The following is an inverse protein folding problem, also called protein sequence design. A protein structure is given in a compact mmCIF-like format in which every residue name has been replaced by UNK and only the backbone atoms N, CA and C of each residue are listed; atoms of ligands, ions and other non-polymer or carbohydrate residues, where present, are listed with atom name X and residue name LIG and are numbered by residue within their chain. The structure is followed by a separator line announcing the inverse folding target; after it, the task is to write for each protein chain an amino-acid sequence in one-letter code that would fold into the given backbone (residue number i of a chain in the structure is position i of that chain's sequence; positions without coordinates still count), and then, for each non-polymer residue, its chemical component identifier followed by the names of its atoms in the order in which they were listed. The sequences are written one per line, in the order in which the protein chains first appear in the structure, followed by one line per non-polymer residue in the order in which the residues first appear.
data_IF_048721188103
#
_entry.id   IF_048721188103
#
_cell.length_a   1.000
_cell.length_b   1.000
_cell.length_c   1.000
_cell.angle_alpha   90.00
_cell.angle_beta   90.00
_cell.angle_gamma   90.00
#
_symmetry.space_group_name_H-M   'P 1'
#
loop_
_entity.id
_entity.type
_entity.pdbx_description
1 polymer ?
#
# COMPACT_ATOMS: atom_id res chain seq x y z
N UNK A 1 16.02 6.11 -22.46
CA UNK A 1 15.31 6.03 -21.65
C UNK A 1 15.90 5.34 -20.44
N UNK A 2 15.99 6.70 -19.62
CA UNK A 2 16.70 6.01 -18.05
C UNK A 2 15.64 5.21 -17.35
N UNK A 3 16.27 4.14 -17.34
CA UNK A 3 15.30 2.95 -16.22
C UNK A 3 14.84 3.55 -15.56
N UNK A 4 13.18 3.45 -14.76
CA UNK A 4 13.08 3.69 -14.02
C UNK A 4 12.37 2.64 -13.07
N UNK A 5 12.36 3.31 -11.38
CA UNK A 5 11.76 1.72 -10.32
C UNK A 5 10.39 1.20 -11.19
N UNK A 6 10.27 -0.20 -10.95
CA UNK A 6 9.35 -0.89 -11.17
C UNK A 6 8.20 -1.53 -10.43
N UNK A 7 7.01 -0.92 -9.72
CA UNK A 7 6.53 -1.32 -8.50
C UNK A 7 5.35 -1.98 -9.48
N UNK A 8 4.77 -3.41 -8.63
CA UNK A 8 3.33 -3.90 -8.87
C UNK A 8 3.01 -3.97 -7.35
N UNK A 9 2.01 -3.30 -7.39
CA UNK A 9 0.81 -3.85 -6.70
C UNK A 9 -0.34 -4.86 -6.63
N UNK A 10 -0.60 -5.87 -5.45
CA UNK A 10 -1.46 -7.07 -5.62
C UNK A 10 -2.42 -7.31 -4.51
N UNK A 11 -3.69 -7.08 -4.75
CA UNK A 11 -4.54 -7.05 -3.61
C UNK A 11 -5.53 -6.13 -3.98
N UNK A 12 -6.44 -5.80 -3.17
CA UNK A 12 -8.26 -4.99 -3.10
C UNK A 12 -8.07 -3.68 -3.79
N UNK A 13 -8.81 -3.89 -4.81
CA UNK A 13 -9.83 -2.61 -5.70
C UNK A 13 -10.76 -2.40 -4.53
N UNK A 14 -10.83 -1.36 -4.34
CA UNK A 14 -11.78 -0.56 -3.68
C UNK A 14 -12.65 0.82 -3.98
N UNK A 15 -14.03 0.98 -3.32
CA UNK A 15 -13.81 2.60 -3.77
C UNK A 15 -14.44 3.05 -1.90
N UNK A 16 -14.23 4.10 -1.98
CA UNK A 16 -14.54 4.87 -0.03
C UNK A 16 -15.90 5.54 -0.67
N UNK A 17 -16.98 5.30 0.18
CA UNK A 17 -18.00 5.93 0.13
C UNK A 17 -17.97 6.63 0.95
N UNK A 18 -18.26 7.89 0.89
CA UNK A 18 -18.32 8.94 1.74
C UNK A 18 -19.99 9.53 1.44
N UNK A 19 -20.75 8.85 2.15
CA UNK A 19 -21.85 8.77 2.28
C UNK A 19 -22.96 9.86 2.49
N UNK A 20 -22.65 10.93 3.30
CA UNK A 20 -22.79 12.01 3.72
C UNK A 20 -23.00 13.04 2.83
N UNK A 21 -21.18 13.38 1.63
CA UNK A 21 -21.43 13.82 0.88
C UNK A 21 -21.91 13.44 -0.49
N UNK A 22 -21.90 12.56 -0.80
CA UNK A 22 -22.43 11.51 -2.15
C UNK A 22 -21.85 11.44 -3.08
N UNK A 23 -20.43 11.19 -2.36
CA UNK A 23 -19.22 11.24 -3.51
C UNK A 23 -18.69 9.58 -2.95
N UNK A 24 -17.93 9.30 -3.99
CA UNK A 24 -16.63 8.24 -3.72
C UNK A 24 -15.47 8.59 -4.48
N UNK A 25 -14.73 7.80 -3.59
CA UNK A 25 -13.31 7.89 -3.82
C UNK A 25 -12.89 6.57 -4.33
N UNK A 26 -11.68 6.51 -5.19
CA UNK A 26 -11.01 5.21 -5.00
C UNK A 26 -9.90 5.30 -4.13
N UNK A 27 -10.00 4.06 -3.70
CA UNK A 27 -9.00 3.16 -2.11
C UNK A 27 -8.64 2.21 -2.63
N UNK A 28 -8.11 1.78 -1.09
CA UNK A 28 -7.05 0.51 -1.23
C UNK A 28 -5.94 1.03 -1.31
N UNK A 29 -5.09 0.33 -0.24
CA UNK A 29 -3.89 0.17 -0.35
C UNK A 29 -3.05 -0.11 -1.41
N UNK A 30 -3.38 -1.06 -2.05
CA UNK A 30 -2.65 -1.37 -3.37
C UNK A 30 -3.09 -0.62 -4.51
N UNK A 31 -3.68 0.04 -4.73
CA UNK A 31 -4.33 0.61 -5.83
C UNK A 31 -3.86 2.47 -5.25
N UNK A 32 -3.79 2.79 -4.01
CA UNK A 32 -2.89 3.65 -3.61
C UNK A 32 -1.63 3.65 -3.71
N UNK A 33 -0.82 2.42 -3.57
CA UNK A 33 0.70 2.40 -3.67
C UNK A 33 0.62 2.69 -5.23
N UNK A 34 0.62 1.93 -6.10
CA UNK A 34 0.32 1.96 -7.42
C UNK A 34 0.33 2.94 -8.07
N UNK A 35 -0.93 3.99 -7.52
CA UNK A 35 -1.04 5.11 -8.37
C UNK A 35 0.03 6.18 -8.00
N UNK A 36 0.56 6.28 -6.74
CA UNK A 36 1.34 7.35 -5.99
C UNK A 36 3.12 6.86 -6.67
N UNK A 37 3.31 5.54 -6.84
CA UNK A 37 4.55 4.86 -7.90
C UNK A 37 4.27 5.64 -8.97
N UNK A 38 3.33 5.96 -9.63
CA UNK A 38 3.13 6.49 -10.94
C UNK A 38 3.57 7.80 -11.29
N UNK A 39 3.01 8.38 -10.00
CA UNK A 39 2.99 10.11 -10.36
C UNK A 39 4.33 10.03 -9.63
N UNK A 40 5.08 9.90 -8.54
CA UNK A 40 6.67 10.16 -8.58
C UNK A 40 7.49 9.45 -9.85
N UNK A 41 6.83 8.99 -11.07
CA UNK A 41 7.29 8.91 -12.33
C UNK A 41 7.82 7.43 -12.40
N UNK A 42 7.53 6.69 -11.60
CA UNK A 42 7.89 4.98 -11.84
C UNK A 42 7.05 4.48 -12.96
N UNK A 43 7.33 3.19 -13.02
CA UNK A 43 6.48 1.95 -14.26
C UNK A 43 5.66 1.32 -12.76
N UNK A 44 4.35 1.39 -13.28
CA UNK A 44 3.59 0.88 -11.98
C UNK A 44 2.41 -0.08 -12.63
N UNK A 45 1.86 -1.21 -12.07
CA UNK A 45 1.13 -2.17 -12.30
C UNK A 45 0.82 -2.53 -10.83
N UNK A 46 -0.82 -3.04 -11.10
CA UNK A 46 -1.77 -3.43 -10.12
C UNK A 46 -2.48 -4.80 -10.63
N UNK A 47 -2.59 -5.76 -10.00
CA UNK A 47 -3.22 -6.52 -10.00
C UNK A 47 -4.49 -6.99 -8.91
N UNK A 48 -5.73 -6.95 -9.44
CA UNK A 48 -6.75 -6.64 -8.65
C UNK A 48 -7.85 -7.63 -9.30
N UNK A 49 -9.21 -7.52 -8.43
CA UNK A 49 -10.17 -8.08 -8.81
C UNK A 49 -11.08 -7.23 -8.99
N UNK A 50 -12.31 -6.87 -10.53
CA UNK A 50 -13.09 -5.94 -10.65
C UNK A 50 -14.67 -6.35 -10.32
N UNK A 51 -14.68 -5.69 -10.37
CA UNK A 51 -16.73 -6.37 -10.16
C UNK A 51 -17.24 -5.87 -11.50
N UNK A 52 -18.64 -6.16 -11.24
CA UNK A 52 -19.19 -6.00 -13.14
C UNK A 52 -20.25 -4.51 -12.85
N UNK A 53 -20.04 -4.31 -11.44
CA UNK A 53 -20.81 -2.59 -10.96
C UNK A 53 -20.35 -1.17 -11.53
N UNK A 54 -21.10 -0.24 -11.78
CA UNK A 54 -20.40 1.07 -12.03
C UNK A 54 -19.10 1.31 -11.27
N UNK A 55 -18.64 0.86 -10.02
CA UNK A 55 -17.44 0.78 -9.53
C UNK A 55 -16.13 0.21 -10.16
N UNK A 56 -15.82 -0.44 -10.78
CA UNK A 56 -15.16 -1.07 -11.59
C UNK A 56 -14.90 0.08 -13.31
N UNK A 57 -16.05 0.21 -13.42
CA UNK A 57 -15.37 1.10 -14.91
C UNK A 57 -15.04 2.28 -14.05
N UNK A 58 -15.21 3.34 -13.25
CA UNK A 58 -14.75 4.03 -12.26
C UNK A 58 -13.09 4.01 -11.71
N UNK A 59 -12.92 2.75 -11.34
CA UNK A 59 -11.54 2.29 -10.91
C UNK A 59 -10.51 2.24 -12.23
N UNK A 60 -11.41 1.99 -13.10
CA UNK A 60 -10.59 1.55 -14.25
C UNK A 60 -10.25 2.26 -15.08
N UNK A 61 -11.49 3.66 -15.25
CA UNK A 61 -10.65 4.94 -15.35
C UNK A 61 -9.74 5.85 -15.02
N UNK A 62 -9.49 5.47 -13.72
CA UNK A 62 -8.57 6.07 -12.45
C UNK A 62 -7.24 5.67 -12.69
N UNK A 63 -7.25 4.28 -12.79
CA UNK A 63 -5.78 3.24 -13.17
C UNK A 63 -5.52 4.25 -14.32
N UNK A 64 -6.23 4.18 -15.34
CA UNK A 64 -5.81 4.76 -16.81
C UNK A 64 -5.27 5.73 -16.44
N UNK A 65 -6.01 7.06 -16.53
CA UNK A 65 -5.52 8.12 -16.20
C UNK A 65 -4.29 8.38 -15.30
N UNK A 66 -4.23 7.62 -14.44
CA UNK A 66 -2.94 7.46 -13.46
C UNK A 66 -1.72 6.56 -14.30
N UNK A 67 -1.59 6.18 -15.50
CA UNK A 67 -0.92 5.51 -16.09
C UNK A 67 -0.31 3.88 -15.47
N UNK A 68 -1.60 3.07 -14.74
CA UNK A 68 -1.44 1.91 -13.93
C UNK A 68 -1.75 1.15 -14.66
N UNK A 69 -0.72 0.29 -15.01
CA UNK A 69 -1.08 -1.61 -15.95
C UNK A 69 -1.56 -2.03 -14.52
N UNK A 70 -2.57 -2.67 -15.26
CA UNK A 70 -3.64 -3.76 -14.82
C UNK A 70 -4.23 -4.62 -15.59
N UNK A 71 -3.57 -4.97 -16.32
CA UNK A 71 -3.87 -5.55 -17.77
C UNK A 71 -3.66 -7.47 -17.32
N UNK A 72 -3.16 -7.32 -15.64
CA UNK A 72 -3.89 -8.84 -15.55
C UNK A 72 -4.32 -9.04 -13.96
N UNK A 73 -5.05 -7.74 -14.09
CA UNK A 73 -6.30 -7.81 -12.75
C UNK A 73 -7.64 -8.33 -13.68
N UNK A 74 -8.28 -9.47 -12.59
CA UNK A 74 -9.38 -10.42 -13.10
C UNK A 74 -10.75 -9.48 -12.83
N UNK A 75 -11.90 -10.15 -13.41
CA UNK A 75 -13.02 -9.76 -13.80
C UNK A 75 -13.62 -10.91 -12.89
N UNK A 76 -14.83 -10.40 -11.91
CA UNK A 76 -15.91 -11.53 -12.10
C UNK A 76 -17.22 -10.32 -11.38
N UNK A 77 -18.63 -11.60 -11.58
CA UNK A 77 -20.32 -11.13 -11.37
C UNK A 77 -19.86 -10.76 -10.05
N UNK A 78 -20.73 -8.94 -9.79
CA UNK A 78 -20.36 -8.73 -8.73
C UNK A 78 -19.98 -7.77 -8.07
N UNK A 79 -20.06 -6.86 -6.73
CA UNK A 79 -20.07 -5.73 -6.69
C UNK A 79 -18.37 -5.14 -6.23
N UNK A 80 -17.90 -4.35 -6.92
CA UNK A 80 -16.64 -4.07 -6.29
C UNK A 80 -16.77 -4.05 -4.77
N UNK A 81 -15.56 -4.28 -3.93
CA UNK A 81 -15.26 -3.84 -2.98
C UNK A 81 -15.41 -2.19 -2.90
N UNK A 82 -16.02 -1.84 -1.57
CA UNK A 82 -16.58 -0.77 -0.48
C UNK A 82 -15.91 -0.65 0.72
N UNK A 83 -15.50 0.82 1.20
CA UNK A 83 -15.62 1.15 2.59
C UNK A 83 -16.78 1.87 2.61
N UNK A 84 -17.35 1.77 3.67
CA UNK A 84 -18.40 3.31 3.94
C UNK A 84 -17.72 4.40 4.76
N UNK A 85 -17.63 5.61 4.63
CA UNK A 85 -17.10 6.82 5.40
C UNK A 85 -17.99 8.10 5.67
N UNK A 86 -18.02 8.43 7.19
CA UNK A 86 -18.30 9.18 7.80
C UNK A 86 -17.32 10.16 8.44
N UNK A 87 -17.52 11.91 7.95
CA UNK A 87 -17.51 12.86 8.70
C UNK A 87 -17.61 12.81 9.82
N UNK A 88 -17.22 12.97 11.23
CA UNK A 88 -17.20 13.35 12.47
C UNK A 88 -16.74 14.07 13.22
N UNK A 89 -16.85 15.17 13.51
CA UNK A 89 -15.92 16.46 14.19
C UNK A 89 -14.67 16.85 13.21
N UNK A 90 -14.81 16.23 11.87
CA UNK A 90 -13.55 16.37 10.91
C UNK A 90 -12.57 15.77 10.91
N UNK A 91 -12.86 14.47 11.68
CA UNK A 91 -12.33 12.83 11.40
C UNK A 91 -13.11 12.28 10.63
N UNK A 92 -12.37 11.08 10.27
CA UNK A 92 -12.82 10.29 9.34
C UNK A 92 -13.38 8.94 10.02
N UNK A 93 -14.17 8.65 9.98
CA UNK A 93 -14.75 7.11 10.73
C UNK A 93 -15.47 6.03 9.49
N UNK A 94 -15.16 5.09 9.45
CA UNK A 94 -15.33 3.95 8.80
C UNK A 94 -15.83 3.22 9.44
N UNK A 95 -17.25 3.20 8.68
CA UNK A 95 -18.88 2.97 9.14
C UNK A 95 -19.17 1.57 8.92
N UNK A 96 -18.43 1.21 7.75
CA UNK A 96 -18.86 -0.45 7.34
C UNK A 96 -18.58 -0.78 6.10
N UNK A 97 -18.25 -2.04 5.75
CA UNK A 97 -17.62 -2.13 3.82
C UNK A 97 -18.29 -3.45 3.59
N UNK A 98 -18.34 -3.76 2.55
CA UNK A 98 -19.38 -4.74 2.22
C UNK A 98 -18.28 -6.31 1.94
N UNK A 99 -17.64 -6.49 2.91
CA UNK A 99 -16.37 -7.58 3.01
C UNK A 99 -15.54 -7.80 1.94
N UNK A 100 -15.12 -6.79 1.00
CA UNK A 100 -14.13 -6.86 -0.07
C UNK A 100 -14.72 -7.21 -1.54
N UNK A 101 -15.89 -7.24 -1.30
CA UNK A 101 -17.08 -7.37 -2.54
C UNK A 101 -16.65 -8.39 -3.13
N UNK A 102 -16.32 -8.72 -4.75
CA UNK A 102 -15.73 -9.74 -5.52
C UNK A 102 -14.28 -10.07 -5.29
N UNK A 103 -13.91 -9.77 -4.95
CA UNK A 103 -12.47 -9.93 -4.03
C UNK A 103 -12.25 -10.93 -2.85
N UNK A 104 -13.24 -10.24 -1.72
CA UNK A 104 -13.50 -11.56 -1.16
C UNK A 104 -14.31 -12.86 -0.83
N UNK A 105 -15.41 -12.63 -2.19
CA UNK A 105 -15.52 -13.89 -2.50
C UNK A 105 -14.76 -14.85 -3.75
N UNK A 106 -13.88 -14.39 -4.45
CA UNK A 106 -12.99 -14.42 -5.62
C UNK A 106 -11.54 -13.63 -4.82
N UNK A 107 -11.03 -14.56 -4.10
CA UNK A 107 -9.06 -13.86 -3.54
C UNK A 107 -8.53 -14.28 -4.66
N UNK A 108 -7.27 -13.35 -4.64
CA UNK A 108 -6.26 -13.16 -5.51
C UNK A 108 -5.11 -14.21 -5.29
N UNK A 109 -5.20 -15.24 -6.43
CA UNK A 109 -4.72 -17.05 -6.64
C UNK A 109 -3.26 -16.14 -7.58
N UNK A 110 -1.94 -16.17 -7.28
CA UNK A 110 -1.18 -15.50 -8.25
C UNK A 110 -0.83 -16.71 -9.02
N UNK A 111 -1.22 -16.95 -10.22
CA UNK A 111 -0.67 -18.01 -11.84
C UNK A 111 0.30 -18.33 -12.26
N UNK A 112 0.47 -19.63 -13.22
CA UNK A 112 1.49 -19.40 -13.93
C UNK A 112 1.60 -18.26 -14.88
N UNK A 113 0.54 -18.03 -15.56
CA UNK A 113 0.17 -16.40 -16.18
C UNK A 113 0.83 -15.09 -15.48
N UNK A 114 0.75 -14.95 -14.48
CA UNK A 114 1.35 -13.80 -13.50
C UNK A 114 2.77 -13.51 -13.36
N UNK A 115 3.55 -15.22 -13.08
CA UNK A 115 4.81 -14.52 -12.83
C UNK A 115 5.78 -14.38 -13.61
N UNK A 116 5.82 -14.25 -15.11
CA UNK A 116 6.49 -13.37 -16.26
C UNK A 116 5.84 -11.99 -15.87
N UNK A 117 4.83 -11.45 -15.54
CA UNK A 117 4.73 -10.08 -15.20
C UNK A 117 4.77 -9.17 -13.88
N UNK A 118 4.91 -10.24 -12.58
CA UNK A 118 5.37 -9.96 -11.45
C UNK A 118 7.20 -9.97 -11.72
N UNK A 119 7.57 -10.62 -12.28
CA UNK A 119 8.98 -11.01 -11.60
C UNK A 119 9.80 -9.88 -12.94
N UNK A 120 8.92 -8.98 -14.20
CA UNK A 120 9.11 -7.49 -14.84
C UNK A 120 9.57 -6.87 -13.96
N UNK A 121 9.18 -6.59 -12.23
CA UNK A 121 9.18 -5.56 -11.71
C UNK A 121 10.26 -5.46 -10.61
N UNK A 122 10.63 -4.54 -9.93
CA UNK A 122 11.87 -4.43 -9.17
C UNK A 122 10.95 -4.44 -7.50
N UNK A 123 10.11 -4.60 -7.14
CA UNK A 123 9.26 -4.07 -6.02
C UNK A 123 7.89 -4.77 -6.15
N UNK A 124 7.64 -5.63 -4.98
CA UNK A 124 5.93 -5.84 -5.24
C UNK A 124 5.68 -5.41 -4.01
N UNK A 125 4.57 -5.33 -3.80
CA UNK A 125 3.71 -4.50 -2.79
C UNK A 125 1.88 -5.02 -2.82
N UNK A 126 1.82 -5.41 -1.36
CA UNK A 126 0.69 -6.03 -0.87
C UNK A 126 0.33 -5.27 0.45
N UNK A 127 -0.95 -6.05 1.07
CA UNK A 127 -0.86 -5.39 2.38
C UNK A 127 -1.79 -6.74 3.23
N UNK A 128 -2.31 -6.32 4.96
CA UNK A 128 -3.19 -7.02 5.69
C UNK A 128 -4.75 -6.97 4.91
N UNK A 129 -4.94 -5.52 4.07
CA UNK A 129 -6.13 -5.15 3.63
C UNK A 129 -6.01 -6.05 1.98
N UNK A 130 -5.22 -6.13 1.62
CA UNK A 130 -5.29 -6.73 0.01
C UNK A 130 -6.05 -8.00 0.03
N UNK A 131 -6.36 -8.80 1.38
CA UNK A 131 -7.42 -9.82 1.17
C UNK A 131 -6.61 -11.17 0.34
N UNK A 132 -5.61 -11.28 0.22
CA UNK A 132 -4.54 -12.41 0.04
C UNK A 132 -4.40 -13.53 1.03
N UNK A 133 -4.57 -14.24 0.70
CA UNK A 133 -4.31 -15.56 1.91
C UNK A 133 -2.82 -15.86 2.11
N UNK A 134 -2.25 -15.94 3.09
CA UNK A 134 -1.00 -15.90 3.55
C UNK A 134 0.14 -16.61 2.64
N UNK A 135 -0.46 -18.03 2.17
CA UNK A 135 0.04 -18.81 1.45
C UNK A 135 0.65 -18.26 -0.34
N UNK A 136 -0.58 -17.52 -0.56
CA UNK A 136 -0.52 -16.61 -2.10
C UNK A 136 0.73 -15.18 -1.87
N UNK A 137 0.66 -14.89 -0.83
CA UNK A 137 1.77 -14.00 -0.21
C UNK A 137 3.36 -14.94 0.15
N UNK A 138 3.34 -15.70 -0.06
CA UNK A 138 4.47 -17.03 0.48
C UNK A 138 4.95 -17.11 -0.73
N UNK A 139 3.91 -17.32 -1.83
CA UNK A 139 4.13 -18.02 -3.44
C UNK A 139 4.68 -16.77 -4.01
N UNK A 140 4.60 -15.18 -3.52
CA UNK A 140 5.02 -13.70 -4.63
C UNK A 140 6.28 -14.05 -4.09
N UNK A 141 6.71 -14.33 -2.34
CA UNK A 141 7.99 -14.11 -1.92
C UNK A 141 9.15 -15.25 -2.38
N UNK A 142 8.34 -16.31 -2.93
CA UNK A 142 9.51 -17.73 -4.03
C UNK A 142 9.59 -16.83 -5.37
N UNK A 143 8.86 -16.02 -5.86
CA UNK A 143 9.46 -15.48 -7.10
C UNK A 143 10.68 -14.66 -7.17
N UNK A 144 11.34 -14.58 -6.69
CA UNK A 144 12.54 -13.66 -6.02
C UNK A 144 12.37 -12.32 -6.42
N UNK A 145 11.38 -11.98 -6.27
CA UNK A 145 11.37 -10.43 -7.02
C UNK A 145 11.42 -9.52 -5.06
N UNK A 146 11.68 -8.44 -4.91
CA UNK A 146 11.56 -8.47 -3.25
C UNK A 146 9.83 -7.50 -3.55
N UNK A 147 9.37 -8.35 -2.18
CA UNK A 147 7.68 -8.31 -1.93
C UNK A 147 8.01 -7.14 0.02
N UNK A 148 7.16 -6.25 -0.32
CA UNK A 148 7.16 -5.42 0.56
C UNK A 148 5.34 -5.64 0.84
N UNK A 149 5.34 -6.14 2.54
CA UNK A 149 3.81 -6.21 3.05
C UNK A 149 3.55 -5.32 4.00
N UNK A 150 2.42 -4.33 3.57
CA UNK A 150 1.35 -3.68 5.26
C UNK A 150 1.34 -4.08 6.00
N UNK A 151 1.63 -4.35 7.20
CA UNK A 151 0.42 -4.84 8.06
C UNK A 151 0.13 -4.57 8.72
N UNK A 152 0.10 -2.80 8.68
CA UNK A 152 -0.47 -1.48 9.30
C UNK A 152 -0.66 -1.51 10.40
N UNK A 153 -1.49 -1.39 11.61
CA UNK A 153 -1.87 -1.32 12.64
C UNK A 153 -2.52 -2.44 13.44
N UNK A 154 -2.96 -3.74 12.78
CA UNK A 154 -4.16 -4.37 13.51
C UNK A 154 -3.62 -5.57 12.82
N UNK A 155 -3.03 -5.69 12.00
CA UNK A 155 -2.46 -7.66 11.06
C UNK A 155 -2.33 -8.57 12.29
N UNK A 156 -3.46 -9.26 12.56
CA UNK A 156 -3.59 -10.94 12.85
C UNK A 156 -2.01 -11.30 13.62
N UNK A 157 -1.48 -11.24 14.86
CA UNK A 157 -0.24 -11.85 14.91
C UNK A 157 -0.12 -13.61 14.31
N UNK A 158 -0.66 -14.08 13.75
CA UNK A 158 -0.27 -15.08 13.53
C UNK A 158 -0.13 -14.71 12.04
N UNK A 159 -0.75 -13.46 11.44
CA UNK A 159 -0.51 -13.61 9.69
C UNK A 159 1.25 -12.47 10.11
N UNK A 160 1.75 -11.91 10.74
CA UNK A 160 2.63 -11.58 10.94
C UNK A 160 3.65 -12.89 11.33
N UNK A 161 3.21 -13.81 12.23
CA UNK A 161 4.54 -14.29 12.51
C UNK A 161 4.69 -16.00 11.01
N UNK A 162 3.59 -15.57 10.37
CA UNK A 162 3.45 -16.59 9.37
C UNK A 162 4.63 -15.76 7.91
N UNK A 163 4.53 -14.21 7.99
CA UNK A 163 4.77 -13.94 6.64
C UNK A 163 6.19 -13.00 6.65
N UNK A 164 6.43 -12.53 8.02
CA UNK A 164 7.89 -11.61 8.90
C UNK A 164 9.04 -12.54 8.22
N UNK A 165 8.97 -13.14 8.07
CA UNK A 165 10.41 -14.14 7.51
C UNK A 165 10.82 -14.44 5.83
N UNK A 166 9.50 -14.53 5.30
CA UNK A 166 9.34 -14.16 3.58
C UNK A 166 9.58 -13.32 3.09
N UNK A 167 8.86 -11.76 3.67
CA UNK A 167 8.98 -10.46 3.02
C UNK A 167 10.23 -9.61 3.23
N UNK A 168 10.42 -9.07 2.10
CA UNK A 168 11.85 -8.33 2.26
C UNK A 168 11.70 -7.32 2.98
N UNK A 169 9.97 -6.19 2.92
CA UNK A 169 10.09 -5.16 3.65
C UNK A 169 8.94 -5.25 4.50
N UNK A 170 8.98 -5.15 5.76
CA UNK A 170 7.91 -5.76 6.79
C UNK A 170 7.28 -3.94 7.00
N UNK A 171 6.05 -3.15 6.80
CA UNK A 171 5.65 -1.87 7.02
C UNK A 171 4.46 -2.20 8.25
N UNK A 172 5.06 -1.40 9.27
CA UNK A 172 3.84 -0.89 10.99
C UNK A 172 3.00 0.20 10.71
N UNK A 173 1.88 0.29 10.80
CA UNK A 173 1.50 2.05 11.94
C UNK A 173 2.07 2.05 12.81
N UNK A 174 2.35 2.81 13.63
CA UNK A 174 2.82 2.84 15.32
C UNK A 174 2.37 4.00 16.11
N UNK A 175 1.85 5.05 15.40
CA UNK A 175 1.73 6.02 15.83
C UNK A 175 0.94 5.99 17.68
N UNK A 176 0.11 4.81 17.84
CA UNK A 176 -0.07 5.04 19.29
C UNK A 176 0.80 4.26 19.97
N UNK A 177 2.11 3.86 19.42
CA UNK A 177 3.16 3.89 20.63
C UNK A 177 4.35 4.89 20.68
N UNK A 178 5.32 4.62 22.05
CA UNK A 178 6.38 5.40 22.09
C UNK A 178 7.01 4.81 21.60
N UNK A 179 8.36 5.81 20.98
CA UNK A 179 9.57 5.18 20.89
C UNK A 179 10.22 4.41 21.44
N UNK A 180 9.95 4.25 22.40
CA UNK A 180 11.00 2.69 22.90
C UNK A 180 10.02 1.42 22.61
N UNK A 181 8.72 1.97 22.94
CA UNK A 181 7.92 0.18 22.08
C UNK A 181 8.27 0.44 20.83
N UNK A 182 8.36 1.54 20.38
CA UNK A 182 8.59 0.61 18.32
C UNK A 182 9.86 0.20 18.29
N UNK A 183 10.78 0.92 18.54
CA UNK A 183 12.62 0.00 18.54
C UNK A 183 11.83 -1.13 19.04
N UNK A 184 11.28 -1.28 20.90
CA UNK A 184 11.37 -3.01 21.08
C UNK A 184 10.65 -3.82 20.32
N UNK A 185 9.33 -3.15 19.33
CA UNK A 185 8.95 -3.83 18.35
C UNK A 185 10.03 -4.38 17.29
N UNK A 186 10.36 -3.52 16.56
CA UNK A 186 11.42 -3.38 15.48
C UNK A 186 12.15 -4.85 15.71
N UNK A 187 12.99 -4.39 17.00
CA UNK A 187 14.08 -5.85 17.77
C UNK A 187 13.19 -6.97 17.49
N UNK A 188 12.01 -7.26 18.07
CA UNK A 188 10.87 -8.22 18.10
C UNK A 188 10.97 -9.16 16.55
N UNK A 189 10.63 -8.17 15.63
CA UNK A 189 9.94 -8.36 14.32
C UNK A 189 11.74 -9.26 14.17
N UNK A 190 12.67 -8.63 13.97
CA UNK A 190 13.95 -8.76 13.41
C UNK A 190 14.34 -10.28 13.82
N UNK A 191 14.19 -10.33 15.62
CA UNK A 191 14.36 -11.65 15.90
C UNK A 191 13.06 -13.08 15.47
N UNK A 192 12.45 -12.30 15.17
CA UNK A 192 11.41 -13.53 14.83
C UNK A 192 11.16 -13.81 12.63
N UNK A 193 12.80 -12.90 12.44
CA UNK A 193 13.23 -13.37 10.67
C UNK A 193 12.96 -11.84 10.16
N UNK A 194 12.09 -10.68 10.18
CA UNK A 194 12.28 -9.58 10.07
C UNK A 194 13.43 -9.40 9.40
N UNK A 195 13.55 -8.80 7.93
CA UNK A 195 14.99 -8.26 7.27
C UNK A 195 14.89 -6.99 7.38
N UNK A 196 13.60 -6.28 6.77
CA UNK A 196 13.83 -4.43 6.76
C UNK A 196 12.07 -4.45 7.45
N UNK A 197 12.20 -3.48 8.76
CA UNK A 197 11.14 -3.69 9.28
C UNK A 197 10.95 -2.15 9.49
N UNK A 198 9.91 -1.44 9.45
CA UNK A 198 9.69 -0.21 9.15
C UNK A 198 8.45 0.09 9.76
N UNK A 199 8.72 1.68 10.98
CA UNK A 199 7.61 1.56 11.72
C UNK A 199 6.93 3.01 11.42
N UNK A 200 6.08 3.42 10.98
CA UNK A 200 5.40 4.94 10.75
C UNK A 200 4.80 5.36 12.25
N UNK A 201 5.31 6.26 12.46
CA UNK A 201 4.66 6.79 14.02
C UNK A 201 3.60 8.05 14.00
N UNK A 202 3.10 8.45 12.56
CA UNK A 202 2.19 9.50 12.35
C UNK A 202 3.04 11.06 12.53
N UNK A 203 3.18 11.78 13.34
CA UNK A 203 3.97 13.47 12.73
C UNK A 203 5.20 12.94 13.67
N UNK A 204 5.64 11.92 14.47
CA UNK A 204 6.69 11.23 15.13
C UNK A 204 7.79 11.23 13.85
N UNK A 205 7.31 11.19 12.48
CA UNK A 205 8.11 10.49 11.41
C UNK A 205 8.25 8.97 11.52
N UNK A 206 9.22 8.07 11.14
CA UNK A 206 9.39 6.87 10.56
C UNK A 206 10.58 6.25 11.68
N UNK A 207 10.46 5.15 11.99
CA UNK A 207 11.67 4.22 12.64
C UNK A 207 12.12 2.77 11.75
N UNK A 208 12.98 2.68 11.51
CA UNK A 208 13.26 1.79 10.41
C UNK A 208 15.04 0.36 10.71
N UNK A 209 14.63 -0.52 10.45
CA UNK A 209 15.59 -1.70 10.69
C UNK A 209 16.01 -1.82 9.81
N UNK A 210 17.28 -1.98 8.64
CA UNK A 210 16.55 -1.64 6.72
C UNK A 210 18.29 -1.84 7.07
N UNK A 211 19.17 -3.33 6.73
CA UNK A 211 20.44 -3.91 6.56
C UNK A 211 20.64 -4.30 7.44
N UNK A 212 20.57 -4.58 8.81
CA UNK A 212 20.65 -4.40 10.26
C UNK A 212 21.28 -3.13 10.75
N UNK A 213 20.93 -2.29 10.52
CA UNK A 213 21.38 -0.78 11.02
C UNK A 213 19.85 0.21 11.11
N UNK A 214 19.96 0.64 12.07
CA UNK A 214 18.60 1.27 12.69
C UNK A 214 18.82 2.88 12.49
N UNK A 215 17.42 2.75 11.81
CA UNK A 215 17.62 4.48 11.55
C UNK A 215 16.32 5.27 11.61
N UNK A 216 16.27 6.56 12.06
CA UNK A 216 15.25 7.35 12.34
C UNK A 216 14.80 8.34 11.15
N UNK A 217 13.75 8.56 10.58
CA UNK A 217 13.00 9.77 9.78
C UNK A 217 12.29 10.16 10.34
N UNK A 218 12.61 11.74 10.67
CA UNK A 218 11.35 12.77 11.44
C UNK A 218 10.18 12.94 10.29
N UNK A 219 9.03 13.51 10.79
CA UNK A 219 8.26 13.91 9.88
C UNK A 219 8.42 15.07 8.96
N UNK A 220 7.88 15.49 7.67
CA UNK A 220 8.34 16.64 7.20
C UNK A 220 7.09 17.55 7.83
N UNK A 221 7.16 18.81 7.75
CA UNK A 221 6.03 19.34 8.28
C UNK A 221 5.30 19.76 6.73
N UNK A 222 4.08 19.63 7.54
CA UNK A 222 2.66 19.98 6.05
C UNK A 222 1.66 20.57 7.06
N UNK A 223 1.04 21.65 6.03
CA UNK A 223 -0.42 21.78 6.52
C UNK A 223 -1.42 20.97 6.27
N UNK A 224 -1.60 20.22 6.90
CA UNK A 224 -1.92 18.78 7.23
C UNK A 224 -3.85 19.31 6.25
N UNK A 225 -4.66 18.45 5.69
CA UNK A 225 -6.03 18.70 5.22
C UNK A 225 -6.39 17.24 5.55
N UNK A 226 -5.66 16.25 5.57
CA UNK A 226 -5.93 15.18 5.05
C UNK A 226 -4.84 13.85 5.56
N UNK A 227 -4.78 12.94 6.39
CA UNK A 227 -4.22 12.09 6.30
C UNK A 227 -3.86 10.35 5.46
N UNK A 228 -5.53 10.72 5.03
CA UNK A 228 -5.79 9.35 3.83
C UNK A 228 -4.55 9.12 2.84
N UNK A 229 -4.27 8.09 3.09
CA UNK A 229 -3.16 7.72 2.01
C UNK A 229 -1.43 7.75 2.06
N UNK A 230 -1.12 8.40 3.73
CA UNK A 230 0.00 8.99 4.03
C UNK A 230 0.88 7.87 3.75
N UNK A 231 0.53 7.03 4.79
CA UNK A 231 0.95 5.84 4.71
C UNK A 231 1.47 4.66 3.55
N UNK A 232 0.00 4.77 2.50
CA UNK A 232 0.42 4.16 0.93
C UNK A 232 1.50 5.36 0.30
N UNK A 233 1.42 6.68 0.37
CA UNK A 233 2.47 7.19 -0.31
C UNK A 233 3.93 7.00 0.43
N UNK A 234 3.85 6.91 1.79
CA UNK A 234 5.48 6.84 2.04
C UNK A 234 5.66 5.36 1.87
N UNK A 235 5.06 4.37 1.43
CA UNK A 235 5.24 2.85 1.59
C UNK A 235 5.97 2.82 -0.32
N UNK A 236 4.92 3.65 -1.43
CA UNK A 236 5.34 4.05 -2.63
C UNK A 236 6.69 4.40 -2.60
N UNK A 237 7.27 5.71 -1.88
CA UNK A 237 7.95 6.43 -2.10
C UNK A 237 9.42 5.29 -1.72
N UNK A 238 9.47 5.25 -0.61
CA UNK A 238 10.52 4.30 -0.11
C UNK A 238 10.74 3.07 -1.02
N UNK A 239 9.66 2.45 -1.30
CA UNK A 239 10.04 1.36 -2.40
C UNK A 239 10.62 1.49 -3.69
N UNK A 240 10.26 2.62 -4.21
CA UNK A 240 10.34 3.15 -5.40
C UNK A 240 11.64 4.17 -5.27
N UNK A 241 12.57 4.39 -4.19
CA UNK A 241 13.52 4.94 -3.87
C UNK A 241 14.63 3.78 -3.61
N UNK A 242 14.42 2.66 -2.45
CA UNK A 242 15.29 1.84 -2.82
C UNK A 242 15.59 0.57 -3.61
N UNK A 243 14.56 0.63 -4.20
CA UNK A 243 14.61 -0.63 -5.38
C UNK A 243 14.86 -0.06 -6.54
N UNK A 244 15.41 1.42 -6.63
CA UNK A 244 15.49 2.48 -7.87
C UNK A 244 16.86 1.54 -8.53
N UNK A 245 16.69 0.75 -10.10
CA UNK A 245 17.58 0.01 -10.21
C UNK A 245 19.07 0.83 -10.79
N UNK A 246 19.25 2.16 -10.69
CA UNK A 246 20.19 3.21 -11.49
C UNK A 246 20.54 4.05 -10.17
N UNK A 247 20.35 3.80 -8.95
CA UNK A 247 21.22 4.04 -7.72
C UNK A 247 21.10 3.46 -6.82
N UNK A 248 22.69 3.44 -6.15
CA UNK A 248 23.14 2.96 -4.93
C UNK A 248 21.89 3.07 -3.71
N UNK A 249 21.95 2.08 -3.34
CA UNK A 249 20.93 1.54 -2.64
C UNK A 249 21.32 2.59 -1.20
N UNK A 250 20.03 3.80 -0.95
CA UNK A 250 20.18 4.49 0.24
C UNK A 250 19.87 4.55 1.08
N UNK A 251 18.66 3.82 1.97
CA UNK A 251 18.17 3.51 2.99
C UNK A 251 18.00 5.12 3.52
N UNK A 252 19.04 6.08 3.40
CA UNK A 252 18.69 7.66 4.47
C UNK A 252 17.65 8.40 3.45
N UNK A 253 18.39 8.25 2.07
CA UNK A 253 17.24 8.52 1.00
C UNK A 253 16.09 8.29 0.82
N UNK A 254 15.68 7.36 0.57
CA UNK A 254 14.32 6.16 0.37
C UNK A 254 13.45 6.92 1.98
N UNK A 255 14.18 6.65 2.67
CA UNK A 255 13.27 7.55 3.88
C UNK A 255 12.62 8.94 4.11
N UNK A 256 13.33 9.73 3.47
CA UNK A 256 13.38 10.87 3.43
C UNK A 256 12.57 11.35 2.27
N UNK A 257 12.61 10.90 1.27
CA UNK A 257 11.75 10.76 0.02
C UNK A 257 10.45 10.26 0.21
N UNK A 258 10.10 9.14 1.27
CA UNK A 258 8.78 8.56 1.63
C UNK A 258 8.28 9.55 2.66
N UNK A 259 8.92 10.38 3.45
CA UNK A 259 8.53 11.54 4.58
C UNK A 259 7.97 12.57 3.68
N UNK A 260 9.03 12.77 3.01
CA UNK A 260 8.40 14.24 2.03
C UNK A 260 7.14 14.33 1.32
N UNK A 261 6.95 13.08 0.63
CA UNK A 261 5.90 12.62 -0.15
C UNK A 261 4.38 11.96 0.25
N UNK A 262 4.67 11.86 1.78
CA UNK A 262 3.53 11.96 2.82
C UNK A 262 3.28 12.70 3.36
N UNK A 263 4.03 13.48 3.22
CA UNK A 263 3.63 15.25 3.94
C UNK A 263 2.94 15.72 3.06
N UNK A 264 3.58 16.03 1.60
CA UNK A 264 2.76 15.86 0.57
C UNK A 264 1.37 15.60 0.51
N UNK A 265 1.27 14.24 0.43
CA UNK A 265 -0.37 13.55 0.61
C UNK A 265 -1.06 14.57 1.06
N UNK A 266 -0.84 14.55 2.66
CA UNK A 266 -1.53 14.91 3.34
C UNK A 266 -2.04 16.47 3.41
N UNK A 267 -1.11 17.41 2.25
CA UNK A 267 -1.80 18.81 1.98
C UNK A 267 -3.18 18.22 1.19
N UNK A 268 -3.71 17.17 0.64
CA UNK A 268 -4.46 16.83 -0.26
C UNK A 268 -6.05 16.17 0.59
N UNK A 269 -7.09 15.99 -0.45
CA UNK A 269 -8.13 15.37 0.54
C UNK A 269 -8.41 13.84 -0.32
N UNK A 270 -8.42 13.00 0.24
CA UNK A 270 -9.27 11.78 -0.64
C UNK A 270 -7.51 10.79 -1.01
N UNK A 271 -6.94 10.82 -0.28
CA UNK A 271 -5.41 10.08 -0.73
C UNK A 271 -5.35 10.54 -2.20
N UNK A 272 -5.52 9.68 -3.28
CA UNK A 272 -5.22 9.76 -4.79
C UNK A 272 -6.15 10.66 -5.51
N UNK A 273 -6.87 11.06 -4.93
CA UNK A 273 -8.22 12.28 -5.20
C UNK A 273 -8.97 11.44 -5.88
N UNK A 274 -9.47 11.90 -7.06
CA UNK A 274 -10.67 11.46 -8.50
C UNK A 274 -11.79 11.10 -7.30
N UNK A 275 -12.49 12.43 -6.97
CA UNK A 275 -13.44 12.26 -6.71
C UNK A 275 -14.97 11.71 -7.89
N UNK A 276 -15.72 11.37 -7.28
CA UNK A 276 -16.66 11.19 -8.12
C UNK A 276 -17.99 10.80 -7.79
N UNK A 277 -19.64 11.39 -7.81
CA UNK A 277 -20.83 10.77 -7.63
C UNK A 277 -20.88 9.21 -7.21
N UNK A 278 -21.95 8.97 -5.84
CA UNK A 278 -22.11 7.82 -5.88
C UNK A 278 -22.84 7.83 -7.04
N UNK A 279 -23.09 6.42 -7.85
CA UNK A 279 -24.05 6.07 -8.68
C UNK A 279 -25.38 5.74 -7.89
#
# INVERSE_FOLDING_TARGET
MSAVARLCSVGLLLVDLYTGKKIMYPGGNELNVAVYASRLGNESGIIGVFGSDPSAAFLQAVLQAEHVDYSHSRYAEGPCANSTVKIVNGDRVFTGHNNGGVTGMFPIEITAEDEPYITSFDVVSTSTYGRMHPQQVQKLCSLGVPVAYDFSHDAPQEMVDQLLPCVTYAFFSAADKSDVEIKRFIYACAEKGGHNVICTAGERGAFALVDGAMYRQEAEKANVIDTMGAGDSFIAAFLTTIEDPQKDRDVRAALKAAAVFAAETCTKEGAVGHPSPIA
#
